data_IF_440893813084
#
_entry.id   IF_440893813084
#
_cell.length_a   1.000
_cell.length_b   1.000
_cell.length_c   1.000
_cell.angle_alpha   90.00
_cell.angle_beta   90.00
_cell.angle_gamma   90.00
#
_symmetry.space_group_name_H-M   'P 1'
#
loop_
_entity.id
_entity.type
_entity.pdbx_description
1 polymer ?
#
# COMPACT_ATOMS: atom_id res chain seq x y z
N UNK A 1 -0.85 -21.21 5.78
CA UNK A 1 -1.24 -20.65 4.52
C UNK A 1 -0.83 -19.42 4.05
N UNK A 2 -1.22 -19.39 2.80
CA UNK A 2 -0.73 -17.90 2.17
C UNK A 2 -2.20 -16.96 1.25
N UNK A 3 -2.43 -15.86 1.95
CA UNK A 3 -3.45 -15.61 0.95
C UNK A 3 -3.01 -14.35 0.14
N UNK A 4 -3.45 -14.92 -1.10
CA UNK A 4 -2.97 -14.12 -2.12
C UNK A 4 -4.16 -13.42 -3.03
N UNK A 5 -3.63 -12.03 -2.89
CA UNK A 5 -4.19 -10.71 -3.30
C UNK A 5 -5.05 -10.13 -1.96
N UNK A 6 -4.63 -9.77 -1.07
CA UNK A 6 -5.53 -8.99 -0.05
C UNK A 6 -6.19 -7.80 -0.36
N UNK A 7 -5.37 -7.46 -1.96
CA UNK A 7 -6.57 -5.33 -2.40
C UNK A 7 -7.73 -6.13 -2.46
N UNK A 8 -8.78 -5.10 -1.85
CA UNK A 8 -9.98 -4.92 -1.63
C UNK A 8 -10.85 -5.79 -1.13
N UNK A 9 -10.03 -6.41 -0.39
CA UNK A 9 -10.43 -7.81 1.23
C UNK A 9 -11.02 -6.78 2.38
N UNK A 10 -12.07 -6.79 2.84
CA UNK A 10 -12.19 -6.04 4.00
C UNK A 10 -11.19 -6.12 5.07
N UNK A 11 -11.35 -5.50 5.79
CA UNK A 11 -9.92 -5.76 7.19
C UNK A 11 -10.16 -6.97 8.18
N UNK A 12 -12.23 -6.89 8.14
CA UNK A 12 -12.42 -7.97 9.34
C UNK A 12 -12.49 -9.62 8.41
N UNK A 13 -12.23 -9.72 7.21
CA UNK A 13 -12.15 -10.51 6.72
C UNK A 13 -10.77 -11.37 6.56
N UNK A 14 -9.68 -10.30 6.07
CA UNK A 14 -8.28 -10.81 6.71
C UNK A 14 -7.85 -11.18 7.76
N UNK A 15 -8.61 -10.54 8.99
CA UNK A 15 -8.54 -10.96 10.35
C UNK A 15 -8.87 -12.18 10.48
N UNK A 16 -10.08 -12.23 10.09
CA UNK A 16 -11.04 -13.72 10.04
C UNK A 16 -9.98 -14.67 9.74
N UNK A 17 -9.17 -14.57 8.23
CA UNK A 17 -8.56 -15.50 7.52
C UNK A 17 -7.32 -15.90 8.31
N UNK A 18 -6.71 -14.72 8.56
CA UNK A 18 -5.63 -15.30 10.11
C UNK A 18 -5.82 -16.17 11.31
N UNK A 19 -6.96 -15.58 11.81
CA UNK A 19 -7.44 -16.40 13.07
C UNK A 19 -7.45 -17.60 12.65
N UNK A 20 -7.92 -18.63 11.38
CA UNK A 20 -8.04 -19.65 10.91
C UNK A 20 -6.86 -20.25 10.01
N UNK A 21 -5.70 -19.64 10.49
CA UNK A 21 -4.25 -20.21 9.75
C UNK A 21 -3.61 -19.84 9.16
N UNK A 22 -3.92 -18.54 8.14
CA UNK A 22 -3.41 -17.63 7.36
C UNK A 22 -2.21 -17.03 8.02
N UNK A 23 -0.86 -17.13 7.86
CA UNK A 23 0.45 -15.92 8.25
C UNK A 23 1.18 -15.68 7.32
N UNK A 24 0.74 -15.16 6.18
CA UNK A 24 1.24 -14.30 5.49
C UNK A 24 0.50 -13.92 4.33
N UNK A 25 0.11 -12.69 3.95
CA UNK A 25 -0.70 -11.70 3.13
C UNK A 25 -0.02 -11.38 2.04
N UNK A 26 -0.38 -11.46 0.86
CA UNK A 26 0.76 -10.80 -0.05
C UNK A 26 -0.58 -9.22 -0.73
N UNK A 27 0.05 -8.21 -0.99
CA UNK A 27 -0.46 -6.68 -1.47
C UNK A 27 0.44 -6.56 -2.35
N UNK A 28 -0.47 -6.05 -3.34
CA UNK A 28 0.34 -5.69 -4.35
C UNK A 28 0.12 -4.39 -5.11
N UNK A 29 -1.33 -4.48 -5.60
CA UNK A 29 -2.33 -3.66 -6.50
C UNK A 29 -2.07 -1.95 -5.47
N UNK A 30 -2.72 -2.23 -4.65
CA UNK A 30 -2.98 -1.20 -3.71
C UNK A 30 -1.52 -0.13 -3.45
N UNK A 31 -0.14 -0.77 -3.32
CA UNK A 31 1.40 -0.44 -2.80
C UNK A 31 1.43 0.14 -4.56
N UNK A 32 0.85 -0.17 -5.80
CA UNK A 32 1.13 0.24 -6.87
C UNK A 32 0.50 1.23 -7.10
N UNK A 33 -1.00 1.51 -6.74
CA UNK A 33 -2.25 2.35 -6.62
C UNK A 33 -1.91 3.65 -6.27
N UNK A 34 -1.50 3.08 -4.68
CA UNK A 34 -1.21 4.72 -3.89
C UNK A 34 0.47 5.20 -4.30
N UNK A 35 1.50 4.51 -5.02
CA UNK A 35 2.47 5.05 -5.80
C UNK A 35 2.20 5.53 -6.82
N UNK A 36 1.50 5.29 -8.30
CA UNK A 36 1.40 6.22 -9.33
C UNK A 36 0.16 7.13 -9.28
N UNK A 37 -0.91 6.69 -8.17
CA UNK A 37 -1.47 8.19 -7.98
C UNK A 37 -0.80 9.41 -7.47
N UNK A 38 0.45 9.29 -6.69
CA UNK A 38 1.56 10.15 -5.67
C UNK A 38 2.05 10.44 -6.86
N UNK A 39 2.82 10.19 -7.85
CA UNK A 39 3.54 10.32 -8.88
C UNK A 39 2.81 11.27 -9.51
N UNK A 40 1.59 10.98 -10.06
CA UNK A 40 0.85 11.62 -10.60
C UNK A 40 0.04 13.06 -10.38
N UNK A 41 0.10 12.69 -9.09
CA UNK A 41 -0.63 14.24 -8.47
C UNK A 41 0.25 15.15 -8.07
N UNK A 42 1.61 14.62 -7.97
CA UNK A 42 2.63 15.43 -7.56
C UNK A 42 3.08 16.06 -8.97
N UNK A 43 2.92 15.52 -9.80
CA UNK A 43 3.46 16.36 -11.49
C UNK A 43 2.71 16.96 -12.15
N UNK A 44 0.94 16.37 -11.52
CA UNK A 44 0.13 17.53 -12.02
C UNK A 44 0.07 18.82 -11.45
N UNK A 45 0.89 18.78 -10.11
CA UNK A 45 1.22 20.06 -8.95
C UNK A 45 1.98 20.99 -9.19
N UNK A 46 3.44 20.63 -9.94
CA UNK A 46 5.01 20.81 -9.84
C UNK A 46 5.16 20.99 -10.72
N UNK A 47 4.50 20.44 -11.60
CA UNK A 47 5.12 20.54 -13.26
C UNK A 47 6.39 19.50 -13.53
N UNK A 48 6.55 19.26 -15.08
CA UNK A 48 7.39 18.61 -15.55
C UNK A 48 9.18 19.24 -15.48
N UNK A 49 9.11 19.82 -14.45
CA UNK A 49 10.60 20.25 -14.29
C UNK A 49 11.06 20.23 -12.87
N UNK A 50 9.95 19.46 -12.34
CA UNK A 50 10.77 18.77 -11.12
C UNK A 50 11.88 17.62 -10.65
N UNK A 51 12.82 17.76 -10.28
CA UNK A 51 13.60 16.35 -10.40
C UNK A 51 13.12 15.27 -9.66
N UNK A 52 13.57 14.18 -10.19
CA UNK A 52 12.92 13.00 -10.46
C UNK A 52 13.01 12.07 -9.01
N UNK A 53 13.53 12.86 -7.86
CA UNK A 53 13.61 12.47 -6.70
C UNK A 53 12.94 12.95 -6.04
N UNK A 54 12.35 14.43 -5.67
CA UNK A 54 11.34 14.97 -5.53
C UNK A 54 10.15 14.72 -5.78
N UNK A 55 9.97 14.20 -7.05
CA UNK A 55 8.84 13.63 -7.95
C UNK A 55 8.60 12.36 -6.52
N UNK A 56 9.41 11.62 -6.49
CA UNK A 56 9.17 10.05 -5.87
C UNK A 56 9.13 10.05 -4.63
N UNK A 57 9.96 10.93 -3.82
CA UNK A 57 9.85 10.93 -2.16
C UNK A 57 8.27 11.41 -1.26
N UNK A 58 7.39 11.58 -2.26
CA UNK A 58 5.60 11.66 -1.77
C UNK A 58 5.11 10.41 -1.64
N UNK A 59 5.64 9.50 -3.20
CA UNK A 59 5.00 8.67 -3.20
C UNK A 59 5.67 7.57 -2.36
N UNK A 60 6.84 7.47 -1.83
CA UNK A 60 7.87 6.72 -0.57
C UNK A 60 6.92 6.61 0.70
N UNK A 61 6.43 7.96 0.81
CA UNK A 61 6.05 8.21 2.25
C UNK A 61 4.19 7.57 2.13
N UNK A 62 4.04 8.33 0.74
CA UNK A 62 2.52 7.37 0.93
C UNK A 62 2.11 5.94 0.73
N UNK A 63 3.33 5.47 0.24
CA UNK A 63 3.49 3.58 0.23
C UNK A 63 3.54 3.06 1.49
N UNK A 64 4.60 4.29 2.39
CA UNK A 64 4.57 3.92 3.65
C UNK A 64 3.40 4.08 4.79
N UNK A 65 2.58 4.54 4.67
CA UNK A 65 1.57 4.74 5.31
C UNK A 65 0.63 3.55 4.61
N UNK A 66 0.38 3.08 3.81
CA UNK A 66 -0.20 2.36 3.40
C UNK A 66 0.30 1.02 3.82
N UNK A 67 1.69 0.90 3.75
CA UNK A 67 2.45 -0.51 4.59
C UNK A 67 2.12 -0.61 5.86
N UNK A 68 1.84 0.72 6.53
CA UNK A 68 1.60 0.86 8.19
C UNK A 68 0.16 0.51 8.42
N UNK A 69 -0.70 0.57 7.24
CA UNK A 69 -2.35 0.28 7.39
C UNK A 69 -2.47 -1.28 7.25
N UNK A 70 -1.67 -1.65 6.64
CA UNK A 70 -1.78 -3.48 5.94
C UNK A 70 -1.06 -4.52 7.90
N UNK A 71 0.18 -3.81 7.91
CA UNK A 71 0.63 -4.45 9.32
C UNK A 71 -0.34 -4.37 10.42
N UNK A 72 -1.02 -3.09 10.65
CA UNK A 72 -2.29 -2.83 11.70
C UNK A 72 -3.12 -3.84 11.16
N UNK A 73 -3.55 -4.14 9.72
CA UNK A 73 -4.99 -4.93 9.08
C UNK A 73 -4.07 -6.41 9.54
N UNK A 74 -3.01 -7.00 9.60
CA UNK A 74 -2.55 -7.97 9.54
C UNK A 74 -2.62 -8.34 11.57
N UNK A 75 -2.46 -7.87 12.19
CA UNK A 75 -2.27 -7.71 14.01
C UNK A 75 -0.72 -8.09 13.65
N UNK A 76 0.07 -7.62 13.15
CA UNK A 76 1.74 -7.80 13.06
C UNK A 76 2.94 -6.65 13.35
N UNK A 77 1.67 -5.53 13.94
CA UNK A 77 2.30 -4.28 14.74
C UNK A 77 3.36 -4.44 15.91
#
# INVERSE_FOLDING_TARGET
>A
LVLHGGTGIPAEDVRKAIKNGINKVNVGTIIKYTYLSSVFETLKRVGPTIHTIDLMLPAVEAIKEEVKRWIAVCMSD
#
